data_IF_544969444493
#
_entry.id   IF_544969444493
#
_cell.length_a   1.000
_cell.length_b   1.000
_cell.length_c   1.000
_cell.angle_alpha   90.00
_cell.angle_beta   90.00
_cell.angle_gamma   90.00
#
_symmetry.space_group_name_H-M   'P 1'
#
loop_
_entity.id
_entity.type
_entity.pdbx_description
1 polymer ?
#
# COMPACT_ATOMS: atom_id res chain seq x y z
N UNK A 1 3.78 -11.09 -19.62
CA UNK A 1 4.29 -9.93 -20.21
C UNK A 1 5.43 -9.45 -19.00
N UNK A 2 6.65 -9.66 -19.44
CA UNK A 2 7.76 -8.78 -18.67
C UNK A 2 8.11 -7.46 -18.72
N UNK A 3 7.49 -6.96 -17.03
CA UNK A 3 7.93 -5.49 -16.81
C UNK A 3 9.29 -4.98 -16.92
N UNK A 4 10.21 -4.56 -17.29
CA UNK A 4 11.46 -4.05 -16.61
C UNK A 4 11.28 -2.96 -16.41
N UNK A 5 12.10 -2.69 -14.84
CA UNK A 5 12.49 -1.49 -14.14
C UNK A 5 13.81 -1.08 -14.37
N UNK A 6 14.07 -0.17 -15.26
CA UNK A 6 15.49 -0.05 -15.22
C UNK A 6 16.42 -1.07 -16.53
N UNK A 7 15.42 -2.17 -16.82
CA UNK A 7 16.20 -2.96 -17.50
C UNK A 7 17.03 -3.90 -17.22
N UNK A 8 17.34 -4.03 -15.29
CA UNK A 8 18.25 -4.75 -14.59
C UNK A 8 17.67 -5.70 -13.98
N UNK A 9 16.21 -5.56 -13.60
CA UNK A 9 15.38 -6.78 -13.24
C UNK A 9 14.13 -6.57 -13.24
N UNK A 10 13.70 -7.94 -12.93
CA UNK A 10 12.07 -8.16 -13.26
C UNK A 10 11.27 -7.46 -12.12
N UNK A 11 10.60 -6.88 -12.18
CA UNK A 11 9.53 -5.79 -11.13
C UNK A 11 8.35 -7.13 -11.14
N UNK A 12 7.79 -7.41 -12.43
CA UNK A 12 6.55 -8.05 -12.49
C UNK A 12 6.27 -8.68 -13.53
N UNK A 13 5.60 -10.24 -13.23
CA UNK A 13 5.13 -11.41 -14.43
C UNK A 13 3.73 -11.22 -14.01
N UNK A 14 2.99 -11.34 -15.08
CA UNK A 14 1.43 -11.60 -15.02
C UNK A 14 1.57 -10.69 -13.64
N UNK A 15 0.14 -11.06 -13.25
CA UNK A 15 -0.51 -9.98 -12.00
C UNK A 15 0.70 -9.84 -10.61
N UNK A 16 1.49 -10.75 -10.79
CA UNK A 16 2.63 -10.81 -9.61
C UNK A 16 3.83 -9.55 -9.53
N UNK A 17 3.49 -8.46 -8.89
CA UNK A 17 5.20 -7.76 -8.67
C UNK A 17 5.80 -7.71 -7.78
N UNK A 18 7.09 -7.61 -7.43
CA UNK A 18 7.55 -7.59 -6.50
C UNK A 18 7.40 -6.96 -5.67
N UNK A 19 7.72 -7.31 -3.99
CA UNK A 19 7.33 -7.02 -3.01
C UNK A 19 5.45 -7.42 -2.56
N UNK A 20 4.92 -8.18 -3.35
CA UNK A 20 3.61 -7.97 -3.28
C UNK A 20 3.14 -9.49 -2.08
N UNK A 21 4.40 -10.05 -1.73
CA UNK A 21 4.78 -11.07 -0.85
C UNK A 21 5.23 -10.61 0.26
N UNK A 22 5.74 -9.23 0.35
CA UNK A 22 6.81 -8.74 1.39
C UNK A 22 7.59 -8.13 1.17
N UNK A 23 8.66 -6.96 2.04
CA UNK A 23 9.40 -6.50 2.06
C UNK A 23 11.19 -6.89 0.68
N UNK A 24 10.85 -8.43 1.46
CA UNK A 24 11.71 -9.27 0.94
C UNK A 24 11.67 -10.25 -0.24
N UNK A 25 10.66 -10.11 -1.02
CA UNK A 25 9.81 -11.00 -1.63
C UNK A 25 9.83 -10.31 -2.98
N UNK A 26 10.13 -11.07 -4.24
CA UNK A 26 10.32 -10.68 -5.18
C UNK A 26 10.98 -11.58 -6.72
N UNK A 27 10.54 -11.30 -7.77
CA UNK A 27 11.33 -12.15 -9.03
C UNK A 27 12.94 -12.65 -8.97
N UNK A 28 12.84 -13.34 -9.20
CA UNK A 28 14.82 -14.19 -9.05
C UNK A 28 14.67 -14.92 -10.25
N UNK A 29 15.55 -15.15 -10.79
CA UNK A 29 16.02 -15.83 -11.71
C UNK A 29 17.45 -16.69 -12.19
N UNK A 30 16.98 -17.97 -12.34
CA UNK A 30 18.10 -18.85 -12.91
C UNK A 30 18.87 -19.26 -14.15
N UNK A 31 19.98 -19.11 -14.38
CA UNK A 31 20.26 -19.78 -15.49
C UNK A 31 21.42 -21.17 -15.57
N UNK A 32 20.57 -22.05 -15.93
CA UNK A 32 21.37 -23.52 -15.41
C UNK A 32 21.31 -23.99 -14.71
N UNK A 33 20.40 -23.17 -13.65
CA UNK A 33 20.30 -23.72 -12.22
C UNK A 33 20.42 -23.24 -10.99
N UNK A 34 21.68 -22.24 -11.71
CA UNK A 34 22.53 -20.85 -10.72
C UNK A 34 22.47 -19.72 -10.96
N UNK A 35 21.91 -19.02 -9.29
CA UNK A 35 21.84 -17.90 -9.79
C UNK A 35 22.94 -16.94 -10.07
N UNK A 36 22.65 -16.01 -11.18
CA UNK A 36 23.90 -15.53 -11.94
C UNK A 36 24.09 -14.20 -11.08
N UNK A 37 24.97 -13.64 -11.22
CA UNK A 37 25.73 -12.00 -10.24
C UNK A 37 25.13 -11.06 -11.17
N UNK A 38 24.68 -10.80 -12.20
CA UNK A 38 24.50 -10.03 -13.01
C UNK A 38 22.70 -9.96 -13.15
N UNK A 39 22.42 -8.57 -13.39
CA UNK A 39 21.05 -8.21 -13.78
C UNK A 39 20.24 -8.98 -15.21
N UNK A 40 18.92 -9.06 -15.08
CA UNK A 40 18.60 -9.79 -16.39
C UNK A 40 18.91 -8.86 -17.58
N UNK A 41 19.42 -7.52 -17.86
CA UNK A 41 19.77 -6.91 -19.16
C UNK A 41 21.56 -7.13 -19.09
N UNK A 42 21.87 -7.32 -18.59
CA UNK A 42 23.41 -7.70 -18.38
C UNK A 42 23.49 -9.19 -18.77
N UNK A 43 23.17 -10.09 -18.30
CA UNK A 43 23.21 -11.55 -18.29
C UNK A 43 23.13 -11.95 -19.83
N UNK A 44 24.67 -12.05 -20.17
CA UNK A 44 25.08 -12.45 -21.36
C UNK A 44 23.89 -14.35 -21.86
N UNK A 45 23.47 -14.80 -22.88
CA UNK A 45 22.83 -15.93 -23.27
C UNK A 45 23.30 -16.88 -24.34
N UNK A 46 23.69 -18.14 -24.60
CA UNK A 46 23.77 -18.61 -25.51
C UNK A 46 22.44 -19.66 -25.54
N UNK A 47 22.27 -19.94 -27.21
CA UNK A 47 21.59 -21.23 -27.26
C UNK A 47 21.52 -22.44 -26.67
N UNK A 48 20.40 -23.05 -26.02
CA UNK A 48 20.65 -23.93 -24.86
C UNK A 48 20.31 -23.65 -23.94
N UNK A 49 20.72 -22.42 -22.80
CA UNK A 49 20.60 -22.23 -21.79
C UNK A 49 18.88 -22.26 -21.15
N UNK A 50 18.90 -22.39 -20.42
CA UNK A 50 17.67 -22.51 -19.23
C UNK A 50 17.76 -21.63 -18.88
N UNK A 51 16.31 -20.46 -18.66
CA UNK A 51 16.51 -19.64 -17.66
C UNK A 51 15.00 -19.89 -17.21
N UNK A 52 15.22 -20.02 -15.82
CA UNK A 52 13.94 -20.12 -15.10
C UNK A 52 13.91 -18.72 -14.25
N UNK A 53 12.23 -18.03 -14.31
CA UNK A 53 11.88 -17.50 -13.35
C UNK A 53 11.45 -18.02 -12.14
N UNK A 54 11.61 -17.26 -11.23
CA UNK A 54 10.70 -18.27 -10.34
C UNK A 54 10.58 -17.07 -9.24
N UNK A 55 9.06 -16.70 -8.21
CA UNK A 55 9.12 -15.29 -7.42
C UNK A 55 9.19 -16.36 -5.80
N UNK A 56 10.00 -15.77 -4.88
CA UNK A 56 10.54 -15.87 -3.46
C UNK A 56 9.97 -14.87 -2.60
N UNK A 57 9.35 -15.27 -1.59
CA UNK A 57 9.13 -14.75 -0.59
C UNK A 57 9.81 -13.98 0.19
N UNK A 58 11.58 -14.72 0.41
CA UNK A 58 12.55 -13.91 1.11
C UNK A 58 13.84 -14.46 0.09
N UNK A 59 14.36 -13.56 -0.63
CA UNK A 59 15.05 -13.25 -2.06
C UNK A 59 16.82 -13.83 -1.06
N UNK A 60 16.41 -13.49 0.80
CA UNK A 60 17.71 -13.36 1.43
C UNK A 60 18.08 -15.22 1.53
N UNK A 61 16.92 -15.81 1.66
CA UNK A 61 17.06 -17.45 1.90
C UNK A 61 17.20 -18.19 1.09
N UNK A 62 17.43 -17.73 -0.49
CA UNK A 62 17.62 -18.37 -1.66
C UNK A 62 18.95 -18.82 -1.86
N UNK A 63 19.13 -20.06 -1.98
CA UNK A 63 20.57 -21.16 -2.36
C UNK A 63 21.20 -20.24 -3.68
N UNK A 64 22.32 -19.37 -3.26
CA UNK A 64 23.26 -18.58 -4.07
C UNK A 64 22.82 -17.27 -4.39
N UNK A 65 22.32 -16.74 -3.10
CA UNK A 65 22.01 -15.28 -3.22
C UNK A 65 22.99 -14.82 -2.63
N UNK A 66 23.85 -15.04 -1.67
CA UNK A 66 25.14 -14.62 -0.87
C UNK A 66 26.12 -13.76 -1.42
N UNK A 67 25.78 -14.06 -3.17
CA UNK A 67 26.62 -12.96 -3.47
C UNK A 67 25.94 -11.79 -4.13
N UNK A 68 24.65 -11.28 -3.63
CA UNK A 68 23.83 -10.06 -4.09
C UNK A 68 23.80 -9.15 -3.25
N UNK A 69 24.29 -9.53 -1.34
CA UNK A 69 24.80 -8.68 -0.42
C UNK A 69 25.81 -8.11 -0.82
N UNK A 70 25.70 -6.41 -1.80
CA UNK A 70 26.46 -5.25 -2.52
C UNK A 70 27.40 -5.39 -0.96
N UNK A 71 28.42 -5.19 -1.09
CA UNK A 71 29.63 -4.99 -0.76
C UNK A 71 30.18 -3.95 0.65
N UNK A 72 29.66 -4.65 1.78
CA UNK A 72 30.18 -3.57 3.08
C UNK A 72 30.83 -4.50 4.06
N UNK A 73 32.48 -4.29 3.93
CA UNK A 73 33.25 -5.53 4.38
C UNK A 73 33.02 -5.31 6.04
N UNK A 74 32.68 -6.18 6.81
CA UNK A 74 33.42 -6.29 7.72
C UNK A 74 33.76 -7.50 8.55
N UNK A 75 34.71 -8.00 8.98
CA UNK A 75 35.46 -8.90 9.15
C UNK A 75 34.67 -9.85 10.72
N UNK A 76 34.05 -11.03 10.35
CA UNK A 76 33.84 -11.96 11.20
C UNK A 76 34.98 -11.95 12.36
N UNK A 77 34.65 -11.73 13.73
CA UNK A 77 35.22 -12.60 14.68
C UNK A 77 34.49 -13.26 16.16
N UNK A 78 34.90 -14.88 16.09
CA UNK A 78 34.54 -15.40 17.03
C UNK A 78 35.18 -14.96 18.39
N UNK A 79 34.26 -14.45 19.90
CA UNK A 79 34.54 -14.99 20.70
C UNK A 79 33.73 -14.57 21.94
N UNK A 80 33.12 -15.31 22.18
CA UNK A 80 32.53 -16.32 24.08
C UNK A 80 32.49 -14.73 25.00
N UNK A 81 31.63 -14.05 25.34
CA UNK A 81 30.93 -14.65 27.09
C UNK A 81 30.57 -13.07 27.27
N UNK A 82 29.51 -13.27 28.33
CA UNK A 82 28.36 -12.68 29.14
C UNK A 82 28.46 -11.55 29.09
N UNK A 83 27.00 -11.24 29.33
CA UNK A 83 26.40 -10.21 30.30
C UNK A 83 26.26 -8.95 30.24
N UNK A 84 25.58 -7.96 29.94
CA UNK A 84 24.95 -7.23 30.40
C UNK A 84 23.49 -6.50 29.63
N UNK A 85 22.72 -6.19 30.03
CA UNK A 85 21.54 -5.27 29.80
C UNK A 85 21.68 -4.28 29.89
N UNK A 86 21.53 -3.95 28.79
CA UNK A 86 21.30 -1.97 28.60
C UNK A 86 20.41 -1.77 27.68
N UNK A 87 19.13 -1.17 27.65
CA UNK A 87 18.04 -0.69 26.96
C UNK A 87 18.62 0.35 26.36
N UNK A 88 18.77 -0.23 24.67
CA UNK A 88 18.78 1.32 23.75
C UNK A 88 17.47 0.43 23.06
N UNK A 89 16.67 1.43 22.74
CA UNK A 89 15.57 1.84 21.65
C UNK A 89 16.19 2.33 20.47
N UNK A 90 15.71 0.77 19.98
CA UNK A 90 16.50 1.06 18.53
C UNK A 90 15.25 1.48 17.87
N UNK A 91 15.64 3.07 17.65
CA UNK A 91 14.96 4.07 16.85
C UNK A 91 14.94 3.35 15.38
N UNK A 92 14.32 2.38 14.89
CA UNK A 92 14.25 1.59 13.64
C UNK A 92 13.50 3.14 12.69
N UNK A 93 14.63 4.18 12.47
CA UNK A 93 13.82 4.99 11.41
C UNK A 93 13.68 4.27 9.86
N UNK A 94 12.61 3.40 9.56
CA UNK A 94 12.35 3.31 8.18
C UNK A 94 13.17 4.03 7.08
N UNK A 95 14.21 3.74 6.21
CA UNK A 95 14.49 4.68 5.15
C UNK A 95 13.24 4.75 4.34
N UNK A 96 12.82 6.61 4.27
CA UNK A 96 12.14 6.88 3.70
C UNK A 96 12.27 6.64 1.73
N UNK A 97 11.65 6.27 1.35
CA UNK A 97 11.56 5.64 -0.30
C UNK A 97 11.81 7.24 -0.84
N UNK A 98 13.13 7.20 -1.42
CA UNK A 98 13.36 8.72 -2.05
C UNK A 98 12.33 8.74 -3.26
N UNK A 99 11.62 9.89 -3.22
CA UNK A 99 10.79 10.30 -4.47
C UNK A 99 11.34 11.34 -5.43
N UNK A 100 11.60 10.87 -7.03
CA UNK A 100 12.25 11.70 -8.54
C UNK A 100 11.46 12.02 -9.13
N UNK A 101 12.16 12.93 -9.71
CA UNK A 101 10.83 13.12 -10.85
C UNK A 101 10.50 11.79 -11.97
N UNK A 102 11.47 11.31 -12.04
CA UNK A 102 11.19 9.97 -12.61
C UNK A 102 10.70 8.69 -12.09
N UNK A 103 9.95 8.75 -10.74
CA UNK A 103 9.79 7.57 -9.85
C UNK A 103 8.54 7.02 -10.90
N UNK A 104 7.27 8.46 -11.42
CA UNK A 104 6.73 7.92 -12.22
C UNK A 104 6.21 8.57 -13.62
N UNK A 105 6.37 7.95 -14.44
CA UNK A 105 6.43 8.35 -15.50
C UNK A 105 4.94 9.28 -15.74
N UNK A 106 3.69 8.98 -15.19
CA UNK A 106 2.82 10.00 -15.05
C UNK A 106 2.27 10.67 -14.09
N UNK A 107 3.07 10.85 -13.46
CA UNK A 107 3.02 12.16 -12.69
C UNK A 107 4.06 13.48 -12.62
N UNK A 108 3.57 14.95 -12.79
CA UNK A 108 4.23 15.66 -13.11
C UNK A 108 4.22 16.65 -11.92
N UNK A 109 5.47 17.76 -12.18
CA UNK A 109 6.00 18.91 -11.22
C UNK A 109 4.43 19.32 -10.62
N UNK A 110 4.00 19.82 -11.90
CA UNK A 110 3.04 21.13 -11.61
C UNK A 110 1.27 19.84 -11.72
N UNK A 111 1.44 18.92 -11.64
CA UNK A 111 -0.03 18.56 -11.53
C UNK A 111 -0.38 18.37 -9.82
N UNK A 112 -1.57 18.55 -9.31
CA UNK A 112 -2.20 18.94 -8.63
C UNK A 112 -2.26 17.97 -7.57
N UNK A 113 -1.98 16.44 -7.83
CA UNK A 113 -2.29 15.55 -6.86
C UNK A 113 0.08 15.24 -6.46
N UNK A 114 0.81 15.44 -7.28
CA UNK A 114 2.14 15.48 -7.43
C UNK A 114 2.61 15.48 -5.53
N UNK A 115 2.23 16.31 -4.79
CA UNK A 115 2.92 16.75 -3.59
C UNK A 115 2.05 15.07 -2.78
N UNK A 116 0.73 14.97 -2.82
CA UNK A 116 0.12 13.87 -2.29
C UNK A 116 0.68 12.05 -2.75
N UNK A 117 0.93 12.21 -4.34
CA UNK A 117 1.72 11.07 -4.35
C UNK A 117 3.03 10.81 -4.00
N UNK A 118 3.96 11.86 -4.22
CA UNK A 118 5.13 11.92 -3.20
C UNK A 118 5.36 11.12 -1.57
N UNK A 119 3.94 11.93 -1.24
CA UNK A 119 3.62 11.87 0.45
C UNK A 119 3.26 10.28 0.31
N UNK A 120 3.19 9.40 -0.05
CA UNK A 120 2.03 8.41 0.13
C UNK A 120 3.21 7.36 -0.25
N UNK A 121 3.90 7.54 -1.56
CA UNK A 121 5.24 6.78 -1.84
C UNK A 121 5.97 6.35 -0.82
N UNK A 122 6.76 7.87 -0.64
CA UNK A 122 7.44 8.21 0.59
C UNK A 122 8.04 7.77 1.75
N UNK A 123 6.07 7.27 2.24
CA UNK A 123 5.78 6.92 3.41
C UNK A 123 5.55 5.02 3.23
N UNK A 124 5.80 4.30 2.23
CA UNK A 124 5.22 3.22 1.71
C UNK A 124 4.08 2.91 1.90
N UNK A 125 2.61 3.76 1.73
CA UNK A 125 1.10 3.71 1.73
C UNK A 125 0.67 3.47 0.96
N UNK A 126 1.46 3.83 -0.62
CA UNK A 126 0.83 3.67 -1.91
C UNK A 126 2.24 3.56 -2.58
N UNK A 127 1.91 2.56 -3.40
CA UNK A 127 2.49 2.37 -4.78
C UNK A 127 2.29 2.65 -6.30
N UNK A 128 3.72 2.68 -7.12
CA UNK A 128 2.56 2.22 -8.77
C UNK A 128 2.00 1.07 -8.78
N UNK A 129 1.48 0.65 -10.36
CA UNK A 129 0.88 -0.13 -10.47
C UNK A 129 2.07 -0.82 -11.28
N UNK A 130 3.34 -0.47 -12.10
CA UNK A 130 4.10 -0.97 -13.12
C UNK A 130 4.20 -0.46 -14.15
N UNK A 131 2.91 0.50 -14.18
CA UNK A 131 2.53 0.72 -15.61
C UNK A 131 2.76 3.11 -15.17
N UNK A 132 3.21 2.75 -14.33
CA UNK A 132 3.22 4.53 -13.31
C UNK A 132 2.72 4.37 -12.51
N UNK A 133 1.91 5.35 -11.67
CA UNK A 133 1.19 5.77 -10.67
C UNK A 133 -0.38 5.61 -10.46
N UNK A 134 -0.64 5.99 -12.34
CA UNK A 134 -2.29 5.75 -12.67
C UNK A 134 -3.24 6.56 -11.73
N UNK A 135 -2.81 8.10 -11.58
CA UNK A 135 -3.40 9.11 -10.15
C UNK A 135 -5.01 9.23 -10.63
N UNK A 136 -5.86 8.67 -12.01
CA UNK A 136 -6.86 8.89 -12.58
C UNK A 136 -8.01 7.77 -12.39
N UNK A 137 -6.82 6.04 -12.34
CA UNK A 137 -7.46 4.96 -11.91
C UNK A 137 -8.49 5.12 -10.71
N UNK A 138 -9.11 4.04 -11.02
CA UNK A 138 -10.31 4.05 -9.53
C UNK A 138 -9.62 3.25 -8.57
N UNK A 139 -9.76 3.27 -7.32
CA UNK A 139 -9.56 2.72 -6.06
C UNK A 139 -10.35 1.74 -5.93
N UNK A 140 -10.02 0.69 -6.05
CA UNK A 140 -11.02 -0.71 -5.01
C UNK A 140 -10.80 -0.97 -3.74
N UNK A 141 -11.96 -1.31 -3.44
CA UNK A 141 -12.50 -1.85 -1.79
C UNK A 141 -11.05 -2.40 -1.15
N UNK A 142 -10.94 -3.36 -2.11
CA UNK A 142 -9.25 -4.24 -1.63
C UNK A 142 -8.31 -3.47 -1.09
N UNK A 143 -7.83 -2.47 -2.30
CA UNK A 143 -6.68 -1.40 -2.29
C UNK A 143 -6.84 -0.84 -1.20
N UNK A 144 -8.51 0.13 -0.81
CA UNK A 144 -7.98 1.20 0.15
C UNK A 144 -7.75 0.14 1.83
N UNK A 145 -8.20 -0.72 1.70
CA UNK A 145 -8.18 -1.71 3.30
C UNK A 145 -6.57 -2.35 3.02
N UNK A 146 -5.88 -2.59 2.19
CA UNK A 146 -4.49 -3.04 1.98
C UNK A 146 -3.65 -1.36 2.55
N UNK A 147 -3.78 -0.76 2.12
CA UNK A 147 -3.54 0.85 2.36
C UNK A 147 -3.18 1.19 3.92
N UNK A 148 -4.71 0.81 4.76
CA UNK A 148 -4.92 1.20 5.71
C UNK A 148 -4.03 0.18 6.83
N UNK A 149 -4.40 -1.39 5.95
CA UNK A 149 -3.64 -2.48 7.09
C UNK A 149 -2.03 -2.24 7.52
N UNK A 150 -1.52 -1.45 6.12
CA UNK A 150 -0.01 -1.27 6.15
C UNK A 150 0.32 -0.03 7.09
N UNK A 151 -0.62 1.12 6.97
CA UNK A 151 -0.73 2.10 7.89
C UNK A 151 -0.61 1.70 9.55
N UNK A 152 -1.71 0.51 9.94
CA UNK A 152 -1.72 0.43 11.02
C UNK A 152 -0.16 -0.84 11.22
N UNK A 153 0.51 -1.72 10.75
CA UNK A 153 1.41 -2.76 10.76
C UNK A 153 0.97 -3.64 11.87
N UNK A 154 -0.33 -3.95 11.91
CA UNK A 154 -0.32 -5.00 13.12
C UNK A 154 0.74 -5.99 13.47
N UNK A 155 1.21 -6.66 14.59
CA UNK A 155 2.17 -7.36 15.15
C UNK A 155 1.44 -8.66 14.82
N UNK A 156 0.24 -9.27 15.10
CA UNK A 156 -0.39 -10.33 14.35
C UNK A 156 -1.10 -10.44 13.44
N UNK A 157 -0.90 -11.33 12.98
CA UNK A 157 -1.78 -11.82 11.30
C UNK A 157 -3.29 -12.80 11.44
N UNK A 158 -4.14 -11.67 10.97
CA UNK A 158 -5.72 -12.50 10.99
C UNK A 158 -6.39 -12.95 10.23
N UNK A 159 -6.68 -14.56 10.21
CA UNK A 159 -7.03 -15.07 8.93
C UNK A 159 -8.76 -15.92 9.05
N UNK A 160 -9.59 -14.52 9.64
CA UNK A 160 -10.60 -14.96 9.97
C UNK A 160 -11.68 -13.68 9.42
N UNK A 161 -12.29 -13.97 8.62
CA UNK A 161 -13.34 -13.37 7.41
C UNK A 161 -14.70 -14.15 7.26
N UNK A 162 -15.94 -14.07 6.95
CA UNK A 162 -16.99 -14.56 6.60
C UNK A 162 -17.15 -14.24 5.23
N UNK A 163 -16.33 -13.54 4.40
CA UNK A 163 -16.63 -13.49 2.71
C UNK A 163 -16.21 -14.45 1.98
N UNK A 164 -17.59 -14.87 1.02
CA UNK A 164 -16.90 -15.71 0.41
C UNK A 164 -16.42 -15.20 -1.20
N UNK A 165 -16.57 -14.14 -1.02
CA UNK A 165 -15.49 -13.82 -2.18
C UNK A 165 -14.24 -13.13 -1.89
N UNK A 166 -13.73 -13.26 -0.35
CA UNK A 166 -12.27 -13.08 -0.48
C UNK A 166 -11.33 -14.31 -0.23
N UNK A 167 -10.55 -15.06 -1.18
CA UNK A 167 -10.05 -16.46 -0.75
C UNK A 167 -8.80 -15.94 0.14
N UNK A 168 -9.25 -17.38 0.21
CA UNK A 168 -7.14 -17.18 1.04
C UNK A 168 -6.44 -17.07 0.51
N UNK A 169 -4.99 -16.42 0.43
CA UNK A 169 -3.85 -16.46 -0.04
C UNK A 169 -3.90 -15.29 -1.10
N UNK A 170 -4.88 -14.01 -1.25
CA UNK A 170 -5.06 -13.16 -1.99
C UNK A 170 -4.13 -11.64 -1.54
N UNK A 171 -3.53 -11.42 -2.15
CA UNK A 171 -2.67 -10.00 -1.04
C UNK A 171 -3.33 -8.90 -0.79
N UNK A 172 -4.73 -8.98 -0.77
CA UNK A 172 -5.95 -8.64 0.24
C UNK A 172 -6.23 -9.02 1.40
N UNK A 173 -6.09 -10.14 1.40
CA UNK A 173 -6.58 -11.52 2.57
C UNK A 173 -6.46 -11.13 3.85
N UNK A 174 -5.09 -10.80 4.13
CA UNK A 174 -4.95 -10.65 6.35
C UNK A 174 -5.37 -8.85 6.14
N UNK A 175 -5.43 -8.02 4.76
CA UNK A 175 -6.21 -6.96 5.56
C UNK A 175 -7.36 -6.75 5.58
N UNK A 176 -8.20 -7.62 4.71
CA UNK A 176 -9.74 -7.78 4.84
C UNK A 176 -9.58 -8.44 5.87
N UNK A 177 -9.04 -9.49 6.31
CA UNK A 177 -9.88 -10.29 7.41
C UNK A 177 -9.43 -9.51 8.81
N UNK A 178 -8.36 -8.52 9.20
CA UNK A 178 -8.16 -7.51 10.17
C UNK A 178 -9.21 -6.65 10.01
N UNK A 179 -9.52 -6.12 8.92
CA UNK A 179 -10.12 -4.86 8.62
C UNK A 179 -11.28 -5.48 9.53
N UNK A 180 -11.94 -6.84 8.79
CA UNK A 180 -13.66 -7.04 9.73
C UNK A 180 -13.27 -7.10 11.03
N UNK A 181 -12.09 -7.80 11.73
CA UNK A 181 -12.08 -8.09 13.05
C UNK A 181 -11.94 -7.01 13.74
N UNK A 182 -11.54 -5.72 13.49
CA UNK A 182 -11.15 -4.46 14.22
C UNK A 182 -12.65 -3.09 13.88
N UNK A 183 -14.13 -4.23 13.11
CA UNK A 183 -14.80 -2.86 12.58
C UNK A 183 -14.50 -2.59 11.70
N UNK A 184 -13.38 -1.88 11.07
CA UNK A 184 -13.34 -0.85 10.45
C UNK A 184 -14.07 -0.93 9.24
N UNK A 185 -14.29 -2.14 8.02
CA UNK A 185 -14.71 -2.67 7.45
C UNK A 185 -15.97 -3.88 7.65
N UNK A 186 -17.32 -3.28 6.87
CA UNK A 186 -18.26 -4.37 6.88
C UNK A 186 -18.42 -4.55 5.29
N UNK A 187 -18.99 -6.07 5.17
CA UNK A 187 -19.75 -6.18 3.42
C UNK A 187 -20.62 -5.66 3.05
N UNK A 188 -20.12 -5.64 1.70
CA UNK A 188 -22.01 -4.76 1.02
C UNK A 188 -22.56 -5.67 0.93
N UNK A 189 -22.37 -6.83 1.44
CA UNK A 189 -23.54 -8.10 2.03
C UNK A 189 -23.26 -8.84 3.45
N UNK A 190 -24.15 -9.81 3.68
CA UNK A 190 -23.27 -10.75 4.96
C UNK A 190 -22.24 -11.67 4.76
N UNK A 191 -22.70 -12.20 3.62
CA UNK A 191 -21.59 -13.07 2.90
C UNK A 191 -20.41 -12.39 1.96
N UNK A 192 -20.49 -11.00 1.48
CA UNK A 192 -19.48 -10.30 0.22
C UNK A 192 -19.07 -9.28 0.70
N UNK A 193 -17.17 -8.89 0.38
CA UNK A 193 -17.02 -7.82 0.34
C UNK A 193 -16.38 -7.22 -0.29
N UNK A 194 -16.99 -7.38 -1.79
CA UNK A 194 -16.64 -6.91 -3.15
C UNK A 194 -15.24 -6.37 -2.73
N UNK A 195 -14.58 -7.16 -3.03
CA UNK A 195 -12.66 -6.17 -3.32
C UNK A 195 -12.26 -6.01 -4.30
N UNK A 196 -12.59 -5.94 -5.75
CA UNK A 196 -12.74 -5.24 -6.67
C UNK A 196 -13.74 -4.49 -7.33
N UNK A 197 -14.52 -4.27 -6.41
CA UNK A 197 -15.82 -3.21 -6.97
C UNK A 197 -14.84 -1.97 -6.09
N UNK A 198 -14.83 -1.00 -7.27
CA UNK A 198 -14.50 0.54 -6.68
C UNK A 198 -15.13 1.08 -5.89
N UNK A 199 -14.27 1.98 -5.10
CA UNK A 199 -15.06 2.14 -3.76
C UNK A 199 -15.12 3.44 -4.20
N UNK A 200 -16.50 3.69 -3.40
CA UNK A 200 -17.17 5.11 -3.32
C UNK A 200 -16.62 5.87 -2.39
N UNK A 201 -16.70 7.39 -2.56
CA UNK A 201 -16.38 8.51 -1.69
C UNK A 201 -17.17 8.21 -0.22
N UNK A 202 -17.99 8.29 -0.51
CA UNK A 202 -18.90 7.85 0.96
C UNK A 202 -17.88 6.76 1.89
N UNK A 203 -18.12 5.63 1.06
CA UNK A 203 -17.49 4.16 1.32
C UNK A 203 -16.13 4.68 2.09
N UNK A 204 -15.54 5.10 1.18
CA UNK A 204 -14.18 5.00 1.54
C UNK A 204 -13.61 6.43 2.85
N UNK A 205 -14.84 7.15 2.86
CA UNK A 205 -14.60 8.16 4.46
C UNK A 205 -15.35 7.38 5.46
N UNK A 206 -16.08 6.87 5.20
CA UNK A 206 -16.62 5.63 6.54
C UNK A 206 -15.53 4.90 6.74
N UNK A 207 -14.79 4.13 6.02
CA UNK A 207 -13.63 3.37 6.15
C UNK A 207 -12.87 4.40 7.31
N UNK A 208 -12.18 5.23 6.68
CA UNK A 208 -11.46 5.82 7.40
C UNK A 208 -11.69 6.37 7.96
N UNK A 209 -12.69 6.95 8.77
CA UNK A 209 -13.69 6.97 10.00
C UNK A 209 -13.17 6.55 11.11
N UNK A 210 -13.86 5.43 10.74
CA UNK A 210 -13.51 4.06 11.56
C UNK A 210 -12.33 3.61 11.82
N UNK A 211 -11.69 3.14 11.37
CA UNK A 211 -9.88 3.36 11.20
C UNK A 211 -9.53 4.24 12.33
N UNK A 212 -9.69 5.49 12.29
CA UNK A 212 -9.41 6.73 13.15
C UNK A 212 -10.28 6.70 14.40
N UNK A 213 -10.75 5.99 14.82
CA UNK A 213 -11.85 5.19 15.67
C UNK A 213 -10.58 4.64 16.17
N UNK A 214 -10.37 3.35 15.44
CA UNK A 214 -9.92 1.93 16.28
C UNK A 214 -8.98 2.23 16.21
N UNK A 215 -7.86 3.66 15.49
CA UNK A 215 -7.03 3.96 16.74
C UNK A 215 -6.40 4.82 17.56
N UNK A 216 -8.01 5.29 17.80
CA UNK A 216 -7.73 6.11 18.98
C UNK A 216 -8.07 7.76 18.76
N UNK A 217 -7.91 8.01 17.58
CA UNK A 217 -7.88 9.44 16.86
C UNK A 217 -9.18 10.08 17.03
N UNK A 218 -9.02 11.40 17.40
CA UNK A 218 -9.99 12.25 17.88
C UNK A 218 -10.98 12.33 16.07
N UNK A 219 -11.95 11.39 16.84
CA UNK A 219 -13.08 11.38 15.44
C UNK A 219 -14.23 12.14 15.96
N UNK A 220 -14.36 13.17 16.97
CA UNK A 220 -15.37 14.21 17.35
C UNK A 220 -15.26 15.29 16.40
N UNK A 221 -16.73 15.90 16.74
CA UNK A 221 -16.71 17.12 16.10
C UNK A 221 -17.69 17.16 14.75
N UNK A 222 -18.25 17.87 14.00
CA UNK A 222 -19.11 17.26 13.01
C UNK A 222 -19.26 19.16 11.77
N UNK A 223 -19.14 18.95 10.68
CA UNK A 223 -19.92 20.13 10.43
C UNK A 223 -21.43 20.08 9.91
N UNK A 224 -22.23 21.47 9.45
CA UNK A 224 -23.23 21.26 8.87
C UNK A 224 -23.81 20.83 7.50
N UNK A 225 -22.41 20.39 6.53
CA UNK A 225 -22.52 20.38 5.20
C UNK A 225 -23.27 21.54 4.26
N UNK A 226 -23.64 22.28 4.64
CA UNK A 226 -24.91 22.84 4.22
C UNK A 226 -24.27 24.36 3.02
N UNK A 227 -22.80 24.31 2.46
CA UNK A 227 -22.23 24.50 1.00
C UNK A 227 -22.63 23.63 0.20
N UNK A 228 -22.92 22.52 1.22
CA UNK A 228 -22.74 21.75 -0.38
C UNK A 228 -24.01 21.01 -1.00
N UNK A 229 -24.96 21.34 -2.16
CA UNK A 229 -25.69 20.92 -3.07
C UNK A 229 -26.05 19.98 -2.25
N UNK A 230 -25.49 18.25 -3.02
CA UNK A 230 -25.60 17.23 -2.57
C UNK A 230 -25.26 17.12 -1.27
N UNK A 231 -25.26 17.51 -0.62
CA UNK A 231 -24.84 16.79 0.78
C UNK A 231 -26.32 16.12 1.39
N UNK A 232 -27.70 15.91 0.42
CA UNK A 232 -28.85 14.72 0.63
C UNK A 232 -28.38 13.95 -0.07
N UNK A 233 -27.80 13.86 -1.03
CA UNK A 233 -26.81 12.28 -1.61
C UNK A 233 -26.01 11.29 -0.74
N UNK A 234 -25.59 11.93 0.39
CA UNK A 234 -24.92 11.14 1.14
C UNK A 234 -26.07 10.23 2.06
N UNK A 235 -25.74 8.77 2.15
CA UNK A 235 -25.97 7.97 2.55
C UNK A 235 -26.06 7.94 4.11
N UNK A 236 -27.28 8.06 4.98
CA UNK A 236 -28.11 7.60 6.49
C UNK A 236 -26.18 7.19 7.36
N UNK A 237 -26.25 5.83 6.74
CA UNK A 237 -24.84 5.21 6.94
C UNK A 237 -23.32 6.09 7.17
N UNK A 238 -23.18 6.96 6.43
CA UNK A 238 -22.02 7.52 5.93
C UNK A 238 -21.94 9.17 6.42
N UNK A 239 -23.19 9.57 7.04
CA UNK A 239 -23.68 10.66 7.30
C UNK A 239 -22.58 11.65 8.05
N UNK A 240 -22.21 10.64 9.44
CA UNK A 240 -21.50 10.96 10.23
C UNK A 240 -20.01 11.36 10.15
N UNK A 241 -19.68 10.40 9.31
CA UNK A 241 -18.44 10.19 8.99
C UNK A 241 -17.97 11.74 8.05
N UNK A 242 -18.77 11.43 6.80
CA UNK A 242 -18.84 13.14 6.03
C UNK A 242 -18.38 13.98 6.66
N UNK A 243 -19.67 14.05 7.73
CA UNK A 243 -19.49 15.42 8.81
C UNK A 243 -18.18 15.84 9.44
N UNK A 244 -17.29 14.53 9.86
CA UNK A 244 -16.40 14.57 10.42
C UNK A 244 -15.39 14.44 9.71
N UNK A 245 -15.41 14.46 8.35
CA UNK A 245 -14.05 14.04 7.36
C UNK A 245 -14.17 15.82 6.77
N UNK A 246 -15.13 16.50 6.73
CA UNK A 246 -15.25 17.73 6.02
C UNK A 246 -14.98 18.87 7.68
N UNK A 247 -15.17 18.31 8.70
CA UNK A 247 -15.09 19.33 10.00
C UNK A 247 -13.27 19.13 10.16
N UNK A 248 -12.71 18.18 10.12
CA UNK A 248 -11.13 17.77 9.83
C UNK A 248 -10.47 18.23 8.66
N UNK A 249 -10.72 18.55 7.82
CA UNK A 249 -10.88 19.21 6.67
C UNK A 249 -9.92 17.85 6.00
N UNK A 250 -10.05 16.49 5.67
CA UNK A 250 -9.92 15.57 5.13
C UNK A 250 -10.54 15.52 3.55
N UNK A 251 -11.91 16.28 3.74
CA UNK A 251 -12.50 16.16 2.45
C UNK A 251 -13.07 17.54 2.54
N UNK A 252 -12.91 18.14 1.69
CA UNK A 252 -12.90 19.35 1.04
C UNK A 252 -14.12 19.81 -0.21
N UNK A 253 -14.75 18.41 -0.56
CA UNK A 253 -15.63 18.22 -1.70
C UNK A 253 -14.75 18.03 -3.34
N UNK A 254 -15.12 18.01 -4.16
CA UNK A 254 -14.87 17.79 -5.32
C UNK A 254 -15.05 19.11 -6.42
N UNK A 255 -15.42 20.19 -5.58
CA UNK A 255 -15.66 21.60 -6.14
C UNK A 255 -16.10 22.29 -5.07
N UNK A 256 -16.38 23.24 -4.97
CA UNK A 256 -16.23 24.45 -3.38
C UNK A 256 -17.96 23.96 -3.07
N UNK A 257 -18.75 23.81 -4.16
CA UNK A 257 -20.14 23.28 -3.16
C UNK A 257 -20.89 22.30 -3.59
N UNK A 258 -19.69 20.72 -4.34
CA UNK A 258 -20.45 19.24 -3.80
C UNK A 258 -19.09 18.57 -3.93
N UNK A 259 -20.25 17.74 -2.93
CA UNK A 259 -19.31 16.41 -2.11
C UNK A 259 -18.90 15.41 -3.12
N UNK A 260 -19.65 14.70 -4.27
CA UNK A 260 -19.78 14.02 -4.77
C UNK A 260 -19.75 12.31 -4.45
N UNK A 261 -20.72 12.24 -2.95
CA UNK A 261 -20.84 11.29 -2.19
C UNK A 261 -20.96 9.73 -2.90
N UNK A 262 -21.57 9.53 -3.84
CA UNK A 262 -21.77 8.84 -4.89
C UNK A 262 -20.61 8.08 -6.21
N UNK A 263 -19.98 9.21 -6.04
CA UNK A 263 -18.80 8.79 -7.04
C UNK A 263 -17.50 8.21 -6.85
N UNK A 264 -16.99 7.60 -7.69
CA UNK A 264 -15.79 6.72 -7.37
C UNK A 264 -14.87 7.40 -6.98
N UNK A 265 -13.48 6.76 -5.98
CA UNK A 265 -12.55 7.94 -5.87
C UNK A 265 -11.60 7.18 -6.61
N UNK A 266 -10.86 8.07 -6.72
CA UNK A 266 -9.44 7.60 -7.54
C UNK A 266 -8.53 7.73 -6.68
N UNK A 267 -6.92 7.16 -7.49
CA UNK A 267 -5.89 6.80 -6.16
C UNK A 267 -5.16 7.94 -5.93
N UNK A 268 -5.36 9.14 -7.28
CA UNK A 268 -5.24 10.72 -6.48
C UNK A 268 -5.93 11.10 -5.33
N UNK A 269 -7.18 11.31 -5.50
CA UNK A 269 -8.04 11.49 -4.38
C UNK A 269 -7.57 10.87 -2.97
N UNK A 270 -7.65 9.09 -3.10
CA UNK A 270 -6.66 8.77 -1.59
C UNK A 270 -5.49 9.08 -1.49
N UNK A 271 -4.79 9.29 -1.98
CA UNK A 271 -3.33 9.80 -1.95
C UNK A 271 -3.85 10.94 -0.97
N UNK A 272 -4.33 12.23 -1.52
CA UNK A 272 -4.63 12.86 -1.13
C UNK A 272 -5.34 13.07 0.54
N UNK A 273 -6.20 12.72 0.66
CA UNK A 273 -7.17 12.25 1.51
C UNK A 273 -6.18 11.59 2.60
N UNK A 274 -5.28 10.74 1.98
CA UNK A 274 -4.17 9.89 3.17
C UNK A 274 -3.12 11.09 4.01
N UNK A 275 -2.81 11.88 2.84
CA UNK A 275 -1.58 12.61 3.55
C UNK A 275 -1.97 13.68 4.29
N UNK A 276 -3.82 14.31 4.05
CA UNK A 276 -4.34 15.37 5.39
C UNK A 276 -4.57 14.40 6.11
N UNK A 277 -5.00 12.77 6.17
CA UNK A 277 -5.13 12.45 7.58
C UNK A 277 -3.99 11.85 8.38
N UNK A 278 -2.47 11.82 8.04
CA UNK A 278 -1.83 11.88 8.42
C UNK A 278 -0.82 12.85 9.07
N UNK A 279 -1.26 14.20 8.42
CA UNK A 279 -1.00 15.54 8.94
C UNK A 279 -1.85 15.84 9.95
N UNK A 280 -3.18 15.79 9.40
CA UNK A 280 -4.17 16.64 10.42
C UNK A 280 -4.43 15.75 11.69
N UNK A 281 -4.41 14.37 11.27
CA UNK A 281 -5.23 13.34 12.42
C UNK A 281 -4.78 12.61 13.32
N UNK A 282 -3.29 11.58 12.99
CA UNK A 282 -2.33 11.06 13.09
C UNK A 282 -1.14 11.20 13.48
N UNK A 283 -1.41 12.41 14.53
CA UNK A 283 -0.33 13.55 15.33
C UNK A 283 0.21 12.18 16.00
#
# INVERSE_FOLDING_TARGET
TFVNADGNYISKIDDLAEFDNGALSGWMYTLNGAHPSKGVAEQSVKNGDKIVFHYTDDYTQEKGSEKWHGSSSSKAHKKDDELKAEEQKDDAVSAKTEFTENTFIDIKKDDWHYNYVKYVYENNLMQGTGNGFEPESKMTRAMLVTVLYRMANPEEKVNNHNFADVPEGQWYSDAVAWATENNIVKGVSENKFAPDEDITREQMVLIIYRYAKMQGFDAGGASNLENFTDAKDVSDWALDAIRWANKTELVNGTSETTLSPKATATRAQVAAILMRFCENIAK
#
